data_IF_139058877353
#
_entry.id   IF_139058877353
#
_cell.length_a   1.000
_cell.length_b   1.000
_cell.length_c   1.000
_cell.angle_alpha   90.00
_cell.angle_beta   90.00
_cell.angle_gamma   90.00
#
_symmetry.space_group_name_H-M   'P 1'
#
loop_
_entity.id
_entity.type
_entity.pdbx_description
1 polymer ?
#
# COMPACT_ATOMS: atom_id res chain seq x y z
N UNK A 1 -0.84 -33.99 -72.81
CA UNK A 1 -0.13 -34.20 -71.45
C UNK A 1 -0.22 -32.76 -70.14
N UNK A 2 -1.25 -32.31 -69.78
CA UNK A 2 -1.09 -31.38 -69.09
C UNK A 2 -0.71 -31.89 -67.55
N UNK A 3 -0.09 -31.39 -66.58
CA UNK A 3 0.75 -31.62 -65.67
C UNK A 3 0.00 -30.44 -64.38
N UNK A 4 -0.93 -31.00 -63.45
CA UNK A 4 -1.08 -30.54 -62.48
C UNK A 4 -0.45 -30.10 -61.32
N UNK A 5 0.56 -29.19 -60.84
CA UNK A 5 1.34 -28.58 -60.14
C UNK A 5 0.19 -28.41 -58.66
N UNK A 6 -0.05 -29.65 -57.84
CA UNK A 6 -0.61 -28.92 -56.23
C UNK A 6 0.56 -28.42 -55.46
N UNK A 7 -0.33 -27.40 -55.25
CA UNK A 7 0.46 -25.99 -54.14
C UNK A 7 -0.50 -26.98 -53.24
N UNK A 8 0.76 -27.49 -52.31
CA UNK A 8 0.14 -27.61 -51.12
C UNK A 8 0.58 -26.36 -50.07
N UNK A 9 -0.53 -25.73 -49.56
CA UNK A 9 -0.69 -24.59 -48.48
C UNK A 9 -0.31 -25.28 -47.39
N UNK A 10 1.22 -24.65 -47.02
CA UNK A 10 1.94 -25.19 -45.87
C UNK A 10 0.87 -24.10 -45.08
N UNK A 11 0.28 -24.60 -43.79
CA UNK A 11 -0.95 -23.49 -42.64
C UNK A 11 0.40 -23.76 -42.08
N UNK A 12 1.10 -22.51 -41.44
CA UNK A 12 1.65 -21.79 -40.53
C UNK A 12 1.02 -21.27 -39.44
N UNK A 13 0.74 -22.58 -38.40
CA UNK A 13 0.12 -21.86 -37.18
C UNK A 13 0.73 -20.92 -36.70
N UNK A 14 0.77 -19.78 -37.35
CA UNK A 14 0.86 -18.74 -36.04
C UNK A 14 0.59 -18.81 -34.54
N UNK A 15 1.51 -19.56 -33.81
CA UNK A 15 1.29 -19.41 -32.34
C UNK A 15 1.42 -17.84 -32.48
N UNK A 16 0.61 -17.21 -32.22
CA UNK A 16 0.10 -16.03 -31.62
C UNK A 16 1.04 -16.22 -29.84
N UNK A 17 2.47 -15.70 -30.21
CA UNK A 17 3.21 -15.62 -29.28
C UNK A 17 2.09 -14.32 -28.38
N UNK A 18 1.14 -15.42 -27.15
CA UNK A 18 0.70 -14.23 -25.97
C UNK A 18 1.80 -13.12 -25.63
N UNK A 19 1.91 -12.10 -25.42
CA UNK A 19 2.52 -10.96 -24.58
C UNK A 19 2.22 -11.83 -23.46
N UNK A 20 4.04 -11.93 -22.61
CA UNK A 20 3.55 -12.73 -21.42
C UNK A 20 2.86 -11.81 -20.73
N UNK A 21 1.98 -11.71 -19.39
CA UNK A 21 1.23 -11.37 -18.42
C UNK A 21 1.73 -11.55 -16.93
N UNK A 22 1.29 -10.92 -16.59
CA UNK A 22 0.89 -10.76 -14.81
C UNK A 22 -0.75 -11.18 -14.65
N UNK A 23 -1.27 -11.83 -13.97
CA UNK A 23 -2.55 -12.08 -12.90
C UNK A 23 -2.36 -11.49 -12.28
N UNK A 24 -3.76 -10.78 -12.13
CA UNK A 24 -3.85 -10.07 -10.23
C UNK A 24 -5.38 -10.17 -10.46
N UNK A 25 -5.70 -10.90 -9.36
CA UNK A 25 -6.72 -11.19 -8.55
C UNK A 25 -7.27 -10.08 -7.59
N UNK A 26 -8.44 -10.10 -7.61
CA UNK A 26 -9.03 -9.20 -6.41
C UNK A 26 -10.47 -9.79 -5.81
N UNK A 27 -10.57 -10.04 -4.48
CA UNK A 27 -11.47 -10.76 -3.93
C UNK A 27 -12.10 -9.72 -2.82
N UNK A 28 -13.66 -9.89 -2.86
CA UNK A 28 -14.07 -9.46 -1.88
C UNK A 28 -14.67 -10.60 -0.78
N UNK A 29 -14.26 -10.55 0.92
CA UNK A 29 -14.49 -11.33 1.66
C UNK A 29 -15.55 -10.05 2.62
N UNK A 30 -15.24 -8.98 2.65
CA UNK A 30 -16.40 -8.01 3.55
C UNK A 30 -17.60 -8.66 2.95
N UNK A 31 -18.51 -8.41 4.20
CA UNK A 31 -20.29 -8.56 4.41
C UNK A 31 -20.49 -7.30 3.06
N UNK A 32 -20.04 -6.29 3.06
CA UNK A 32 -20.42 -5.23 2.08
C UNK A 32 -19.58 -4.80 0.68
N UNK A 33 -20.22 -4.25 -0.18
CA UNK A 33 -19.43 -4.31 -1.78
C UNK A 33 -18.10 -3.20 -1.26
N UNK A 34 -17.38 -3.57 -1.95
CA UNK A 34 -16.32 -2.02 -1.98
C UNK A 34 -16.23 -1.78 -3.11
N UNK A 35 -15.54 -0.66 -3.78
CA UNK A 35 -15.01 -0.49 -5.13
C UNK A 35 -13.43 -0.82 -5.10
N UNK A 36 -12.53 -1.51 -5.73
CA UNK A 36 -11.13 -1.28 -5.80
C UNK A 36 -10.82 -0.64 -6.48
N UNK A 37 -9.41 -0.78 -6.83
CA UNK A 37 -8.58 0.05 -7.62
C UNK A 37 -7.37 0.18 -7.59
N UNK A 38 -6.67 0.28 -8.82
CA UNK A 38 -5.42 1.06 -8.56
C UNK A 38 -4.67 1.70 -9.08
N UNK A 39 -3.22 2.62 -8.47
CA UNK A 39 -2.74 3.30 -8.72
C UNK A 39 -1.34 3.33 -9.18
N UNK A 40 -0.90 3.38 -10.33
CA UNK A 40 0.66 3.41 -10.96
C UNK A 40 1.35 4.55 -10.45
N UNK A 41 2.22 3.99 -9.79
CA UNK A 41 3.26 4.74 -9.27
C UNK A 41 4.16 5.37 -10.55
N UNK A 42 4.95 6.63 -10.11
CA UNK A 42 6.02 7.65 -11.03
C UNK A 42 6.91 6.02 -11.95
N UNK A 43 7.02 6.63 -12.92
CA UNK A 43 7.57 6.06 -13.87
C UNK A 43 9.01 6.36 -14.31
N UNK A 44 10.52 6.10 -14.63
CA UNK A 44 10.71 6.49 -15.02
C UNK A 44 11.18 6.87 -16.59
N UNK A 45 11.70 8.03 -17.24
CA UNK A 45 11.22 8.49 -18.60
C UNK A 45 12.41 7.48 -19.65
N UNK A 46 12.69 7.44 -20.73
CA UNK A 46 13.85 6.54 -21.51
C UNK A 46 14.67 7.22 -21.56
N UNK A 47 15.43 8.58 -20.69
CA UNK A 47 16.32 9.01 -21.12
C UNK A 47 17.09 9.10 -19.93
N UNK A 48 16.57 9.16 -18.87
CA UNK A 48 17.39 8.24 -17.65
C UNK A 48 17.22 7.71 -16.71
N UNK A 49 17.84 6.65 -15.85
CA UNK A 49 17.58 5.89 -15.09
C UNK A 49 16.82 6.52 -13.99
N UNK A 50 16.78 7.96 -13.56
CA UNK A 50 16.82 8.31 -12.29
C UNK A 50 15.34 9.49 -12.71
N UNK A 51 15.83 9.86 -13.68
CA UNK A 51 14.34 10.85 -13.94
C UNK A 51 12.82 10.53 -14.93
N UNK A 52 11.46 10.81 -13.80
CA UNK A 52 10.67 10.93 -14.48
C UNK A 52 9.93 11.73 -15.30
N UNK A 53 10.70 12.83 -15.71
CA UNK A 53 9.80 13.92 -16.57
C UNK A 53 9.58 13.59 -17.56
N UNK A 54 8.55 13.99 -18.40
CA UNK A 54 8.46 13.83 -19.47
C UNK A 54 7.37 15.20 -20.41
N UNK A 55 7.78 15.49 -21.73
CA UNK A 55 7.04 16.20 -22.74
C UNK A 55 6.14 15.69 -22.86
N UNK A 56 5.94 14.36 -23.44
CA UNK A 56 4.75 13.97 -24.02
C UNK A 56 4.55 12.09 -23.87
N UNK A 57 4.33 11.48 -24.15
CA UNK A 57 4.03 10.14 -24.29
C UNK A 57 5.04 9.27 -24.56
N UNK A 58 5.57 10.01 -25.15
CA UNK A 58 7.21 9.55 -26.52
C UNK A 58 8.02 9.16 -25.25
N UNK A 59 8.56 10.50 -24.15
CA UNK A 59 9.17 10.39 -23.40
C UNK A 59 9.02 8.84 -22.54
N UNK A 60 8.04 8.40 -22.39
CA UNK A 60 7.80 7.39 -21.29
C UNK A 60 7.88 5.50 -22.08
N UNK A 61 8.31 5.09 -20.87
CA UNK A 61 8.64 3.73 -21.08
C UNK A 61 7.17 3.07 -21.92
N UNK A 62 6.71 1.93 -22.76
CA UNK A 62 5.91 1.28 -23.01
C UNK A 62 4.59 0.74 -21.70
N UNK A 63 3.76 1.21 -21.33
CA UNK A 63 2.92 0.57 -20.28
C UNK A 63 3.12 1.80 -19.31
N UNK A 64 3.40 2.89 -19.88
CA UNK A 64 3.54 4.57 -18.90
C UNK A 64 2.81 5.14 -19.80
N UNK A 65 2.30 6.61 -19.14
CA UNK A 65 1.96 7.58 -19.52
C UNK A 65 2.49 8.56 -19.38
N UNK A 66 2.52 9.49 -20.05
CA UNK A 66 3.13 11.06 -19.61
C UNK A 66 1.56 11.81 -18.92
N UNK A 67 1.61 12.12 -17.88
CA UNK A 67 0.44 12.60 -16.67
C UNK A 67 1.34 13.91 -16.23
N UNK A 68 -0.13 14.86 -16.31
CA UNK A 68 0.44 16.59 -15.87
C UNK A 68 -0.55 15.85 -13.95
N UNK A 69 0.92 16.43 -13.19
CA UNK A 69 0.61 16.26 -12.18
C UNK A 69 0.99 17.84 -11.59
N UNK A 70 -0.27 18.92 -10.97
CA UNK A 70 0.26 20.04 -10.79
C UNK A 70 1.11 20.82 -11.62
N UNK A 71 2.14 21.10 -10.99
CA UNK A 71 2.79 21.84 -12.18
C UNK A 71 4.12 21.14 -13.13
N UNK A 72 4.09 20.05 -12.81
CA UNK A 72 5.19 18.89 -13.35
C UNK A 72 4.51 17.97 -13.96
N UNK A 73 5.14 17.63 -15.15
CA UNK A 73 4.35 16.19 -15.77
C UNK A 73 5.81 15.01 -15.92
N UNK A 74 4.83 14.00 -15.52
CA UNK A 74 5.85 13.18 -15.04
C UNK A 74 5.43 11.58 -15.78
N UNK A 75 5.89 10.32 -16.10
CA UNK A 75 5.41 9.35 -16.70
C UNK A 75 5.16 8.55 -15.36
N UNK A 76 4.02 8.60 -15.52
CA UNK A 76 3.19 6.76 -14.31
C UNK A 76 3.24 5.95 -15.03
N UNK A 77 2.62 4.62 -14.46
CA UNK A 77 2.48 3.21 -14.90
C UNK A 77 1.19 3.28 -15.12
N UNK A 78 0.49 2.98 -16.25
CA UNK A 78 -1.26 2.68 -16.95
C UNK A 78 -1.25 1.98 -15.31
N UNK A 79 -2.86 1.68 -14.94
CA UNK A 79 -3.40 1.66 -14.24
C UNK A 79 -4.23 0.10 -15.12
N UNK A 80 -3.86 -0.86 -14.22
CA UNK A 80 -4.43 -1.80 -14.70
C UNK A 80 -6.12 -1.99 -14.97
N UNK A 81 -6.83 -2.40 -16.45
CA UNK A 81 -8.16 -2.06 -16.59
C UNK A 81 -9.05 -3.63 -16.57
N UNK A 82 -9.87 -3.40 -15.66
CA UNK A 82 -10.72 -5.05 -15.67
C UNK A 82 -11.50 -4.87 -16.56
N UNK A 83 -11.94 -6.07 -17.31
CA UNK A 83 -12.76 -6.64 -18.09
C UNK A 83 -14.00 -6.25 -18.75
N UNK A 84 -14.52 -5.42 -17.58
CA UNK A 84 -16.21 -4.74 -17.57
C UNK A 84 -15.64 -3.14 -17.04
N UNK A 85 -14.76 -3.21 -16.82
CA UNK A 85 -14.68 -1.49 -16.46
C UNK A 85 -15.51 -1.27 -14.97
N UNK A 86 -16.02 -2.25 -14.44
CA UNK A 86 -16.68 -2.04 -13.11
C UNK A 86 -15.89 -2.39 -12.22
N UNK A 87 -15.26 -1.31 -11.14
CA UNK A 87 -15.01 -1.20 -10.26
C UNK A 87 -15.50 -1.68 -8.80
N UNK A 88 -16.41 -2.16 -8.94
CA UNK A 88 -17.54 -2.33 -7.58
C UNK A 88 -17.38 -3.67 -8.17
N UNK A 89 -17.02 -4.45 -6.25
CA UNK A 89 -17.39 -6.02 -6.45
C UNK A 89 -18.47 -6.41 -4.69
N UNK A 90 -19.06 -6.83 -5.47
CA UNK A 90 -20.18 -7.22 -3.86
C UNK A 90 -19.47 -8.48 -3.01
N UNK A 91 -20.14 -8.47 -1.98
CA UNK A 91 -19.38 -9.98 -1.32
C UNK A 91 -19.16 -11.67 -2.22
N UNK A 92 -18.48 -11.72 -1.52
CA UNK A 92 -17.68 -13.09 -1.97
C UNK A 92 -17.18 -13.01 -3.44
N UNK A 93 -17.99 -12.02 -4.40
CA UNK A 93 -16.81 -12.16 -5.61
C UNK A 93 -15.68 -11.72 -5.55
N UNK A 94 -15.04 -11.93 -6.75
CA UNK A 94 -13.70 -11.99 -7.79
C UNK A 94 -13.57 -11.42 -9.28
N UNK A 95 -12.44 -10.60 -8.93
CA UNK A 95 -12.10 -9.79 -10.40
C UNK A 95 -10.52 -10.35 -11.22
N UNK A 96 -10.49 -10.65 -11.89
CA UNK A 96 -8.94 -10.26 -12.70
C UNK A 96 -8.88 -9.22 -13.19
N UNK A 97 -6.63 -8.86 -13.17
CA UNK A 97 -7.05 -8.22 -14.64
C UNK A 97 -5.22 -8.66 -14.92
N UNK A 98 -5.25 -8.43 -15.69
CA UNK A 98 -3.47 -8.78 -16.83
C UNK A 98 -2.72 -7.61 -16.63
N UNK A 99 -1.53 -7.85 -16.27
CA UNK A 99 -0.66 -6.32 -16.11
C UNK A 99 0.24 -7.19 -17.92
N UNK A 100 0.94 -6.35 -18.85
CA UNK A 100 1.46 -6.57 -20.34
C UNK A 100 2.64 -6.91 -19.91
N UNK A 101 3.35 -7.51 -19.97
CA UNK A 101 4.87 -7.92 -19.78
C UNK A 101 5.59 -7.26 -21.59
N UNK A 102 5.83 -5.88 -21.33
CA UNK A 102 6.71 -5.26 -22.57
C UNK A 102 8.20 -5.46 -22.47
N UNK A 103 8.26 -5.65 -23.96
CA UNK A 103 9.73 -6.07 -24.08
C UNK A 103 10.57 -4.04 -25.16
N UNK A 104 10.54 -3.67 -23.32
CA UNK A 104 10.43 -2.07 -23.57
C UNK A 104 11.77 -1.54 -23.31
N UNK A 105 12.87 -2.30 -22.93
CA UNK A 105 14.36 -1.98 -21.99
C UNK A 105 14.04 -1.62 -20.40
N UNK A 106 13.10 -1.92 -19.94
CA UNK A 106 12.61 -1.63 -18.74
C UNK A 106 12.29 -2.91 -17.98
N UNK A 107 13.22 -2.95 -17.13
CA UNK A 107 13.01 -4.31 -16.29
C UNK A 107 11.95 -4.05 -15.37
N UNK A 108 11.53 -3.25 -14.77
CA UNK A 108 10.14 -3.07 -14.24
C UNK A 108 8.70 -2.92 -15.06
N UNK A 109 7.87 -3.72 -14.57
CA UNK A 109 6.60 -4.07 -16.05
C UNK A 109 5.48 -3.23 -15.13
N UNK A 110 5.36 -2.87 -13.78
CA UNK A 110 4.64 -2.55 -13.01
C UNK A 110 4.84 -2.05 -11.77
N UNK A 111 4.73 -0.79 -11.14
CA UNK A 111 4.90 -0.83 -9.70
C UNK A 111 3.86 0.08 -9.34
N UNK A 112 3.23 0.45 -8.43
CA UNK A 112 2.04 0.89 -7.65
C UNK A 112 1.25 0.22 -6.44
N UNK A 113 0.45 0.51 -6.49
CA UNK A 113 -0.67 0.22 -5.41
C UNK A 113 -1.99 -0.16 -5.86
N UNK A 114 -2.34 -1.44 -4.71
CA UNK A 114 -4.16 -1.58 -5.49
C UNK A 114 -4.67 -1.39 -3.56
N UNK A 115 -5.97 -0.69 -3.84
CA UNK A 115 -6.54 -0.66 -2.55
C UNK A 115 -8.27 -0.92 -2.92
N UNK A 116 -9.01 -1.13 -1.34
CA UNK A 116 -10.44 -0.78 -1.57
C UNK A 116 -11.14 0.56 -1.40
N UNK A 117 -11.78 0.85 -1.78
CA UNK A 117 -12.82 1.78 -1.38
C UNK A 117 -14.33 1.88 -0.90
N UNK A 118 -14.74 2.69 0.11
CA UNK A 118 -16.24 2.43 0.26
C UNK A 118 -17.27 3.79 -0.18
N UNK A 119 -18.19 3.25 0.09
CA UNK A 119 -19.51 3.61 -0.43
C UNK A 119 -18.89 4.69 -1.66
N UNK A 120 -18.69 4.58 -2.30
CA UNK A 120 -18.77 5.14 -3.40
C UNK A 120 -19.60 5.14 -4.48
N UNK A 121 -20.08 6.14 -5.26
CA UNK A 121 -20.85 6.62 -6.08
C UNK A 121 -19.78 8.03 -7.44
N UNK A 122 -20.59 7.89 -8.25
CA UNK A 122 -19.91 8.55 -9.64
C UNK A 122 -19.73 10.36 -8.58
N UNK A 123 -19.98 10.62 -8.15
CA UNK A 123 -19.06 12.41 -7.34
C UNK A 123 -18.00 11.65 -6.50
N UNK A 124 -17.42 10.33 -6.13
CA UNK A 124 -17.04 10.17 -5.50
C UNK A 124 -17.10 8.91 -4.09
N UNK A 125 -16.14 8.81 -3.66
CA UNK A 125 -16.12 7.50 -2.22
C UNK A 125 -15.82 8.06 -1.23
N UNK A 126 -16.75 7.52 0.30
CA UNK A 126 -15.90 7.96 1.50
C UNK A 126 -15.23 7.65 1.91
N UNK A 127 -14.46 6.46 1.30
CA UNK A 127 -12.73 5.97 2.25
C UNK A 127 -11.88 6.07 0.86
N UNK A 128 -11.27 6.64 0.80
CA UNK A 128 -9.76 6.00 -0.29
C UNK A 128 -10.04 6.56 -1.71
N UNK A 129 -11.18 7.65 -1.67
CA UNK A 129 -11.04 8.17 -2.90
C UNK A 129 -10.13 8.69 -3.70
N UNK A 130 -10.38 8.39 -5.11
CA UNK A 130 -9.17 8.62 -5.84
C UNK A 130 -9.24 9.70 -6.96
N UNK A 131 -10.43 10.13 -7.15
CA UNK A 131 -10.96 11.59 -8.31
C UNK A 131 -11.60 11.01 -8.96
N UNK A 132 -12.36 9.75 -9.13
CA UNK A 132 -12.69 9.72 -10.03
C UNK A 132 -14.04 8.61 -9.75
N UNK A 133 -14.70 8.68 -8.27
CA UNK A 133 -15.74 8.05 -8.13
C UNK A 133 -15.96 6.46 -7.85
N UNK A 134 -16.75 5.72 -8.33
CA UNK A 134 -16.94 4.48 -8.23
C UNK A 134 -16.25 3.83 -9.72
N UNK A 135 -15.43 4.52 -10.46
CA UNK A 135 -14.38 4.30 -11.80
C UNK A 135 -13.18 4.05 -11.45
N UNK A 136 -12.30 4.00 -12.00
CA UNK A 136 -11.00 3.65 -12.00
C UNK A 136 -10.16 5.04 -11.52
N UNK A 137 -8.73 4.51 -10.62
CA UNK A 137 -8.16 6.30 -10.44
C UNK A 137 -7.68 6.66 -11.13
N UNK A 138 -7.58 7.84 -11.57
CA UNK A 138 -7.24 8.58 -12.47
C UNK A 138 -5.64 8.28 -12.16
N UNK A 139 -5.06 8.35 -13.83
CA UNK A 139 -3.23 8.05 -13.44
C UNK A 139 -2.71 9.21 -13.12
N UNK A 140 -1.42 8.89 -12.27
CA UNK A 140 -0.84 9.77 -11.30
C UNK A 140 -1.82 10.59 -10.48
N UNK A 141 -2.54 9.82 -9.86
CA UNK A 141 -3.49 10.07 -8.54
C UNK A 141 -3.92 8.84 -7.48
N UNK A 142 -3.40 9.24 -6.64
CA UNK A 142 -3.22 8.37 -5.37
C UNK A 142 -4.67 8.06 -4.20
N UNK A 143 -4.75 7.20 -3.52
CA UNK A 143 -5.88 7.21 -2.82
C UNK A 143 -5.43 8.24 -1.79
N UNK A 144 -6.89 8.81 -1.69
CA UNK A 144 -7.25 9.50 -0.27
C UNK A 144 -6.54 8.91 1.20
N UNK A 145 -5.70 9.26 1.82
CA UNK A 145 -5.20 8.79 3.30
C UNK A 145 -6.01 9.06 3.99
N UNK A 146 -6.94 8.03 5.27
CA UNK A 146 -6.26 7.05 5.42
C UNK A 146 -6.71 5.95 4.51
N UNK A 147 -5.74 5.16 3.84
CA UNK A 147 -5.74 3.73 3.21
C UNK A 147 -4.97 2.83 3.19
N UNK A 148 -5.51 1.50 3.90
CA UNK A 148 -5.02 -0.05 3.88
C UNK A 148 -4.34 0.05 2.02
N UNK A 149 -3.24 -0.42 1.95
CA UNK A 149 -3.22 -0.37 0.08
C UNK A 149 -1.93 -1.74 0.14
N UNK A 150 -2.46 -2.31 -0.92
CA UNK A 150 -1.22 -3.41 -1.35
C UNK A 150 -0.66 -3.17 -2.27
N UNK A 151 1.03 -2.47 -2.27
CA UNK A 151 2.24 -2.61 -2.75
C UNK A 151 2.73 -3.45 -4.04
N UNK A 152 3.05 -3.01 -4.86
CA UNK A 152 3.90 -4.18 -5.81
C UNK A 152 5.09 -3.56 -6.58
N UNK A 153 6.26 -4.03 -6.93
CA UNK A 153 6.71 -3.71 -7.69
C UNK A 153 7.10 -5.17 -8.68
N UNK A 154 6.53 -5.38 -9.53
CA UNK A 154 7.00 -6.06 -10.67
C UNK A 154 8.13 -6.02 -11.66
N UNK A 155 9.05 -7.28 -11.53
CA UNK A 155 9.94 -7.38 -12.37
C UNK A 155 10.00 -8.37 -13.24
N UNK A 156 10.37 -7.89 -14.67
CA UNK A 156 10.18 -9.08 -15.56
C UNK A 156 11.33 -10.25 -15.57
N UNK A 157 12.67 -9.86 -15.13
CA UNK A 157 13.44 -11.18 -15.11
C UNK A 157 14.07 -11.08 -14.04
N UNK A 158 13.57 -10.77 -12.39
CA UNK A 158 14.06 -10.81 -11.64
C UNK A 158 12.75 -10.54 -10.33
N UNK A 159 13.36 -10.95 -8.71
CA UNK A 159 12.74 -11.06 -8.35
C UNK A 159 11.19 -9.63 -7.72
N UNK A 160 10.10 -9.75 -7.93
CA UNK A 160 8.90 -9.07 -7.63
C UNK A 160 9.06 -8.79 -5.98
N UNK A 161 8.62 -7.40 -5.46
CA UNK A 161 8.98 -6.71 -4.01
C UNK A 161 7.66 -6.38 -3.92
N UNK A 162 6.47 -6.99 -2.58
CA UNK A 162 5.40 -6.35 -2.39
C UNK A 162 5.02 -6.35 -0.74
N UNK A 163 4.19 -5.73 -0.42
CA UNK A 163 3.71 -5.85 1.04
C UNK A 163 1.77 -5.49 1.38
N UNK A 164 1.41 -5.33 2.38
CA UNK A 164 0.72 -4.51 2.71
C UNK A 164 0.96 -3.27 3.33
N UNK A 165 0.90 -2.10 3.02
CA UNK A 165 1.13 -1.25 3.44
C UNK A 165 -0.26 -0.27 4.63
N UNK A 166 0.06 0.09 5.64
CA UNK A 166 -0.65 0.58 6.85
C UNK A 166 -0.23 1.95 7.05
N UNK A 167 0.83 2.29 6.80
CA UNK A 167 1.55 3.52 7.30
C UNK A 167 0.91 4.87 7.12
N UNK A 168 -0.07 4.74 5.89
CA UNK A 168 -0.87 5.79 5.65
C UNK A 168 -2.09 5.64 6.18
N UNK A 169 -2.64 5.03 6.97
CA UNK A 169 -3.80 4.80 7.44
C UNK A 169 -4.23 3.32 7.18
N UNK A 170 -5.20 3.33 7.91
CA UNK A 170 -6.06 1.58 8.35
C UNK A 170 -7.81 2.48 8.00
N UNK A 171 -8.01 1.50 6.83
CA UNK A 171 -9.65 1.76 6.64
C UNK A 171 -10.12 0.55 6.47
N UNK A 172 -9.77 -0.78 5.94
CA UNK A 172 -9.97 -1.88 5.85
C UNK A 172 -9.39 -2.93 5.76
N UNK A 173 -9.17 -4.40 6.49
CA UNK A 173 -8.23 -5.97 6.03
C UNK A 173 -8.06 -5.66 5.02
N UNK A 174 -6.73 -5.91 4.41
CA UNK A 174 -6.26 -6.65 3.25
C UNK A 174 -5.22 -7.80 3.80
N UNK A 175 -5.41 -8.63 2.78
CA UNK A 175 -4.09 -9.15 2.46
C UNK A 175 -3.63 -9.51 1.05
N UNK A 176 -2.23 -9.57 0.79
CA UNK A 176 -1.86 -9.53 -0.82
C UNK A 176 -0.65 -10.82 -1.11
N UNK A 177 -0.57 -11.91 -2.17
CA UNK A 177 0.47 -12.74 -1.98
C UNK A 177 0.05 -13.38 -3.00
N UNK A 178 1.23 -14.52 -3.79
CA UNK A 178 1.41 -15.20 -5.29
C UNK A 178 0.00 -16.61 -4.86
N UNK A 179 -0.73 -16.73 -6.29
CA UNK A 179 -1.27 -17.61 -6.41
C UNK A 179 -1.05 -18.65 -6.99
N UNK A 180 -0.35 -19.03 -7.71
CA UNK A 180 0.71 -19.83 -8.61
C UNK A 180 1.65 -20.00 -8.20
N UNK A 181 2.38 -20.07 -6.51
CA UNK A 181 3.61 -20.40 -5.65
C UNK A 181 3.24 -20.35 -4.68
N UNK A 182 4.01 -21.47 -3.86
CA UNK A 182 3.36 -21.97 -2.54
C UNK A 182 4.78 -21.17 -1.92
N UNK A 183 4.65 -20.58 -0.51
CA UNK A 183 4.90 -20.18 0.37
C UNK A 183 6.27 -21.10 0.57
N UNK A 184 7.62 -19.96 0.46
CA UNK A 184 9.22 -20.56 0.44
C UNK A 184 9.58 -20.74 1.73
N UNK A 185 9.76 -19.44 2.57
CA UNK A 185 10.29 -18.92 3.45
C UNK A 185 9.57 -17.92 4.31
N UNK A 186 9.95 -17.17 5.27
CA UNK A 186 9.15 -16.16 5.70
C UNK A 186 8.54 -14.87 5.37
N UNK A 187 9.61 -14.59 4.61
CA UNK A 187 9.66 -13.59 3.71
C UNK A 187 9.16 -13.31 2.39
N UNK A 188 9.20 -15.22 2.00
CA UNK A 188 9.68 -15.21 -0.23
C UNK A 188 8.11 -16.35 -0.27
N UNK A 189 7.47 -15.69 -0.94
CA UNK A 189 5.83 -16.38 -1.82
C UNK A 189 5.47 -16.21 -0.34
N UNK A 190 5.84 -15.61 0.42
CA UNK A 190 4.14 -15.48 1.37
C UNK A 190 3.14 -14.22 1.11
N UNK A 191 1.90 -14.69 1.81
CA UNK A 191 0.87 -13.75 1.91
C UNK A 191 0.75 -12.55 3.12
N UNK A 192 1.39 -11.78 3.18
CA UNK A 192 1.43 -10.60 4.18
C UNK A 192 -0.10 -10.19 4.50
N UNK A 193 -0.93 -9.76 5.55
CA UNK A 193 -1.78 -9.52 6.22
C UNK A 193 -2.94 -10.63 6.37
N UNK A 194 -2.37 -11.92 6.07
CA UNK A 194 -3.63 -13.41 6.30
C UNK A 194 -3.52 -13.30 8.31
N UNK A 195 -4.37 -14.05 8.12
CA UNK A 195 -5.05 -14.66 9.22
C UNK A 195 -4.34 -15.92 9.11
N UNK A 196 -3.96 -16.54 8.28
CA UNK A 196 -3.41 -17.67 8.39
C UNK A 196 -2.39 -17.73 7.76
N UNK A 197 -0.95 -17.50 7.72
CA UNK A 197 -0.12 -17.04 6.38
C UNK A 197 0.51 -18.37 6.22
N UNK A 198 0.63 -18.70 4.75
CA UNK A 198 1.37 -19.88 4.47
C UNK A 198 2.72 -20.21 4.08
N UNK A 199 3.54 -18.95 5.40
CA UNK A 199 4.70 -19.07 5.78
C UNK A 199 5.10 -18.96 7.01
N UNK A 200 5.98 -19.18 7.61
CA UNK A 200 6.60 -18.88 9.16
C UNK A 200 6.32 -17.21 9.36
N UNK A 201 5.39 -16.76 9.73
CA UNK A 201 5.12 -15.62 9.79
C UNK A 201 4.30 -15.44 11.01
N UNK A 202 3.52 -14.25 11.57
CA UNK A 202 3.00 -14.34 12.53
C UNK A 202 1.73 -14.14 11.93
N UNK A 203 0.63 -14.01 12.43
CA UNK A 203 -1.15 -13.78 11.59
C UNK A 203 -1.57 -12.66 11.68
N UNK A 204 -2.02 -12.15 10.65
CA UNK A 204 -2.75 -10.59 10.80
C UNK A 204 -4.40 -11.32 11.43
N UNK A 205 -4.55 -10.23 12.59
CA UNK A 205 -5.85 -10.27 13.42
C UNK A 205 -6.18 -9.70 12.81
N UNK A 206 -5.84 -8.44 12.43
CA UNK A 206 -6.70 -7.49 12.30
C UNK A 206 -7.54 -6.79 13.60
N UNK A 207 -7.19 -7.13 15.01
CA UNK A 207 -8.04 -6.41 16.01
C UNK A 207 -7.27 -5.62 16.57
N UNK A 208 -7.41 -4.14 15.90
CA UNK A 208 -6.85 -2.73 16.09
C UNK A 208 -7.51 -2.41 17.34
N UNK A 209 -6.27 -2.32 18.29
CA UNK A 209 -6.19 -1.27 19.63
C UNK A 209 -5.35 -0.61 19.77
N UNK A 210 -6.13 0.60 19.40
CA UNK A 210 -5.11 2.11 18.86
C UNK A 210 -4.91 2.48 20.58
N UNK A 211 -3.81 3.16 20.83
CA UNK A 211 -3.87 4.01 21.94
C UNK A 211 -4.61 4.85 22.94
N UNK A 212 -4.84 5.35 21.88
CA UNK A 212 -6.09 6.59 22.28
C UNK A 212 -7.41 6.81 21.02
N UNK A 213 -8.55 7.28 21.39
CA UNK A 213 -9.66 7.50 20.27
C UNK A 213 -9.01 8.80 19.03
N UNK A 214 -7.67 9.46 19.61
CA UNK A 214 -7.36 10.05 18.69
C UNK A 214 -6.64 9.56 17.34
N UNK A 215 -7.05 8.49 17.93
CA UNK A 215 -6.08 7.46 16.37
C UNK A 215 -7.33 6.77 15.52
N UNK A 216 -9.00 6.88 15.69
CA UNK A 216 -10.23 6.88 15.18
C UNK A 216 -10.22 7.72 13.96
N UNK A 217 -10.05 7.48 12.83
CA UNK A 217 -10.55 8.29 11.69
C UNK A 217 -12.47 7.91 11.64
N UNK A 218 -12.63 9.34 11.93
CA UNK A 218 -14.33 9.45 11.69
C UNK A 218 -15.00 10.30 10.78
N UNK A 219 -16.06 10.05 10.03
CA UNK A 219 -16.93 11.23 9.56
C UNK A 219 -16.82 12.33 9.72
N UNK A 220 -16.66 13.32 9.06
CA UNK A 220 -16.69 14.43 9.58
C UNK A 220 -18.19 15.20 9.85
N UNK A 221 -18.62 16.44 10.27
CA UNK A 221 -19.69 17.58 10.67
C UNK A 221 -20.29 17.18 11.63
N UNK A 222 -19.69 15.83 13.12
CA UNK A 222 -20.31 16.04 14.12
C UNK A 222 -19.56 17.17 15.48
N UNK A 223 -20.49 16.74 16.44
CA UNK A 223 -19.87 17.41 17.90
C UNK A 223 -18.25 17.32 18.32
N UNK A 224 -17.47 18.20 18.94
CA UNK A 224 -16.71 17.92 19.10
C UNK A 224 -16.67 17.28 20.50
N UNK A 225 -15.72 16.01 20.80
CA UNK A 225 -15.84 14.94 21.73
C UNK A 225 -14.24 14.75 22.54
N UNK A 226 -14.63 14.20 23.53
CA UNK A 226 -12.99 13.69 24.16
C UNK A 226 -13.30 11.91 24.09
N UNK A 227 -14.73 11.56 24.14
CA UNK A 227 -14.75 9.67 24.88
C UNK A 227 -15.49 9.62 23.78
N UNK A 228 -15.58 8.14 23.36
CA UNK A 228 -16.93 7.54 23.01
C UNK A 228 -18.50 7.84 23.62
N UNK A 229 -18.06 7.95 24.95
CA UNK A 229 -19.60 8.45 25.73
C UNK A 229 -20.20 9.80 25.28
N UNK A 230 -19.20 10.58 24.67
CA UNK A 230 -19.59 12.33 24.14
C UNK A 230 -20.99 11.69 22.72
N UNK A 231 -20.72 10.39 22.25
CA UNK A 231 -21.20 10.27 20.70
C UNK A 231 -22.59 10.05 20.13
N UNK A 232 -23.59 9.47 21.18
CA UNK A 232 -24.35 9.00 21.22
C UNK A 232 -24.98 7.35 20.26
N UNK A 233 -23.47 6.88 19.86
CA UNK A 233 -23.87 5.73 19.53
C UNK A 233 -22.38 5.69 18.41
N UNK A 234 -22.22 6.87 17.66
CA UNK A 234 -21.10 6.59 16.93
C UNK A 234 -19.51 6.52 17.81
N UNK A 235 -18.16 6.55 17.03
CA UNK A 235 -17.02 7.05 18.10
C UNK A 235 -16.37 8.48 18.07
N UNK A 236 -15.76 8.84 18.72
CA UNK A 236 -15.43 9.75 19.09
C UNK A 236 -14.31 9.86 18.16
N UNK A 237 -13.73 10.73 17.57
CA UNK A 237 -12.07 10.27 16.47
C UNK A 237 -11.76 11.77 15.71
N UNK A 238 -10.58 11.67 14.72
CA UNK A 238 -10.50 12.68 14.28
C UNK A 238 -11.24 12.77 13.14
N UNK A 239 -11.54 13.73 12.77
CA UNK A 239 -12.36 13.77 11.03
C UNK A 239 -11.46 14.44 10.28
N UNK A 240 -11.38 14.93 8.95
CA UNK A 240 -10.94 15.65 7.89
C UNK A 240 -11.67 16.00 7.77
N UNK A 241 -11.60 17.70 7.57
CA UNK A 241 -12.55 19.05 7.72
C UNK A 241 -12.06 19.88 6.40
N UNK A 242 -12.10 19.46 5.06
CA UNK A 242 -11.60 20.56 3.97
C UNK A 242 -12.16 21.62 4.22
N UNK A 243 -11.59 22.61 3.71
CA UNK A 243 -12.17 24.10 4.02
C UNK A 243 -12.79 25.19 5.17
N UNK A 244 -12.16 23.67 6.02
CA UNK A 244 -12.58 24.46 7.46
C UNK A 244 -10.80 25.06 7.91
N UNK A 245 -10.81 25.98 9.37
CA UNK A 245 -9.61 26.38 9.28
C UNK A 245 -8.57 25.52 10.32
N UNK A 246 -9.38 24.62 10.84
CA UNK A 246 -8.52 23.18 11.54
C UNK A 246 -8.92 22.21 10.61
N UNK A 247 -7.92 21.63 9.76
CA UNK A 247 -8.23 20.59 8.97
C UNK A 247 -8.44 19.43 9.61
N UNK A 248 -7.65 18.83 10.76
CA UNK A 248 -8.54 17.90 11.45
C UNK A 248 -8.80 18.27 12.56
N UNK A 249 -10.01 17.60 13.19
CA UNK A 249 -10.67 18.42 13.90
C UNK A 249 -11.12 16.52 15.31
N UNK A 250 -11.35 16.70 16.11
CA UNK A 250 -11.81 15.81 17.49
C UNK A 250 -12.53 15.28 17.37
N UNK A 251 -14.28 15.03 17.07
CA UNK A 251 -15.88 15.25 16.17
C UNK A 251 -15.81 13.58 16.96
N UNK A 252 -17.31 13.73 16.84
CA UNK A 252 -18.14 12.52 17.17
C UNK A 252 -18.40 12.26 15.46
N UNK A 253 -18.06 10.69 14.98
CA UNK A 253 -18.73 10.68 13.49
C UNK A 253 -18.91 8.68 13.32
N UNK A 254 -19.25 8.41 12.59
CA UNK A 254 -19.19 7.19 11.95
C UNK A 254 -17.81 6.29 12.01
N UNK A 255 -17.56 5.08 12.46
CA UNK A 255 -15.89 4.83 11.96
C UNK A 255 -15.41 4.50 11.01
N UNK A 256 -14.45 5.21 10.33
CA UNK A 256 -13.98 4.87 8.93
C UNK A 256 -12.81 4.36 9.19
N UNK A 257 -11.95 4.45 10.14
CA UNK A 257 -10.52 3.86 10.29
C UNK A 257 -9.89 4.22 11.60
N UNK A 258 -8.53 4.06 10.83
CA UNK A 258 -7.74 4.51 11.71
C UNK A 258 -6.57 5.37 11.18
N UNK A 259 -6.26 6.43 11.96
CA UNK A 259 -5.15 7.12 11.40
C UNK A 259 -3.48 6.96 11.71
N UNK A 260 -2.67 7.27 11.24
CA UNK A 260 -1.19 6.84 11.73
C UNK A 260 -1.04 8.29 11.96
N UNK A 261 0.41 8.48 13.14
CA UNK A 261 1.14 9.20 13.00
C UNK A 261 2.09 9.99 12.19
N UNK A 262 2.34 9.46 11.10
CA UNK A 262 2.89 9.69 9.52
C UNK A 262 1.97 10.41 9.22
N UNK A 263 0.63 9.78 8.81
CA UNK A 263 -0.35 10.45 8.14
C UNK A 263 -0.82 12.23 8.50
N UNK A 264 -1.54 11.72 9.98
CA UNK A 264 -1.74 13.01 10.56
C UNK A 264 -0.55 14.11 10.86
N UNK A 265 0.51 14.30 11.14
CA UNK A 265 1.78 14.90 10.68
C UNK A 265 1.98 15.42 9.35
N UNK A 266 1.96 14.45 8.43
CA UNK A 266 2.48 14.89 6.93
C UNK A 266 1.29 15.63 6.37
N UNK A 267 -0.01 15.49 6.65
CA UNK A 267 -1.28 16.47 6.45
C UNK A 267 -0.94 18.05 7.31
N UNK A 268 -0.66 17.76 8.57
CA UNK A 268 -0.43 19.19 9.45
C UNK A 268 0.78 18.90 10.39
N UNK A 269 1.52 19.14 9.74
CA UNK A 269 3.13 19.49 10.33
C UNK A 269 2.92 19.80 11.95
N UNK A 270 2.15 20.25 12.20
CA UNK A 270 2.34 21.49 13.18
C UNK A 270 1.21 20.18 14.46
N UNK A 271 0.43 19.78 14.08
CA UNK A 271 -0.66 18.64 14.79
C UNK A 271 0.08 18.61 16.26
N UNK A 272 -0.76 19.17 17.46
CA UNK A 272 -0.37 19.05 18.15
C UNK A 272 -0.85 17.71 19.46
N UNK A 273 -1.23 17.23 20.57
CA UNK A 273 -1.47 16.20 21.01
C UNK A 273 -2.48 15.04 19.98
N UNK A 274 -2.50 13.56 20.07
CA UNK A 274 -1.54 13.24 20.97
C UNK A 274 0.06 13.10 20.04
N UNK A 275 0.28 13.78 18.74
CA UNK A 275 1.29 12.68 18.13
C UNK A 275 2.88 14.14 18.38
N UNK A 276 1.83 15.52 18.72
CA UNK A 276 2.85 16.52 19.06
C UNK A 276 4.30 16.71 17.87
N UNK A 277 3.53 16.97 16.92
CA UNK A 277 4.65 17.07 15.64
C UNK A 277 5.53 17.85 15.76
N UNK A 278 5.63 19.11 16.16
CA UNK A 278 6.49 19.97 16.60
C UNK A 278 7.65 19.97 17.48
N UNK A 279 6.73 18.85 18.68
CA UNK A 279 8.03 18.47 19.65
C UNK A 279 9.39 18.24 19.28
N UNK A 280 10.26 19.10 19.92
CA UNK A 280 12.03 18.80 19.54
C UNK A 280 11.90 17.77 20.15
N UNK A 281 13.14 16.70 19.88
CA UNK A 281 13.63 15.58 20.54
C UNK A 281 14.36 16.06 21.62
N UNK A 282 15.17 15.45 22.72
CA UNK A 282 15.43 15.86 23.59
C UNK A 282 17.34 15.62 22.80
N UNK A 283 17.98 15.89 24.01
CA UNK A 283 19.55 15.84 23.41
C UNK A 283 19.69 14.77 23.42
N UNK A 284 20.82 14.47 22.66
CA UNK A 284 21.26 14.70 21.39
C UNK A 284 21.05 15.37 20.65
N UNK A 285 19.78 14.79 20.23
CA UNK A 285 19.30 14.77 18.86
C UNK A 285 18.11 16.26 18.36
N UNK A 286 18.65 17.42 19.41
CA UNK A 286 17.49 18.78 19.86
C UNK A 286 17.55 19.20 18.61
N UNK A 287 18.36 19.14 16.99
CA UNK A 287 18.36 19.77 16.06
C UNK A 287 16.82 19.29 15.21
N UNK A 288 16.07 18.04 15.04
CA UNK A 288 15.01 17.26 14.92
C UNK A 288 13.90 17.40 15.65
N UNK A 289 12.39 17.04 15.57
CA UNK A 289 11.08 16.94 15.94
C UNK A 289 10.65 15.43 15.45
N UNK A 290 9.65 15.84 16.27
CA UNK A 290 8.69 14.69 16.16
C UNK A 290 8.11 14.12 14.84
N UNK A 291 8.31 15.27 13.77
CA UNK A 291 7.40 15.39 12.13
C UNK A 291 8.82 14.62 11.71
N UNK A 292 9.92 15.06 11.71
CA UNK A 292 11.09 14.45 11.20
C UNK A 292 10.96 12.71 11.32
N UNK A 293 10.72 12.13 12.32
CA UNK A 293 11.05 10.90 12.99
C UNK A 293 9.71 10.06 12.78
N UNK A 294 8.34 10.67 12.46
CA UNK A 294 7.65 10.01 12.00
C UNK A 294 7.40 9.68 10.59
N UNK A 295 7.85 10.78 10.00
CA UNK A 295 8.03 10.87 8.04
C UNK A 295 9.26 10.11 7.93
N UNK A 296 10.17 10.01 8.70
CA UNK A 296 11.93 9.99 8.69
C UNK A 296 12.40 10.94 7.57
N UNK A 297 12.19 12.30 7.78
CA UNK A 297 12.32 12.68 6.62
C UNK A 297 13.54 13.84 7.12
N UNK A 298 14.43 14.10 6.01
CA UNK A 298 15.91 14.64 6.11
C UNK A 298 16.76 14.20 7.18
N UNK A 299 16.75 12.42 7.57
CA UNK A 299 16.99 11.65 8.39
C UNK A 299 17.50 10.20 7.92
N UNK A 300 18.64 9.27 8.09
CA UNK A 300 18.36 7.99 7.59
C UNK A 300 17.67 7.40 8.70
N UNK A 301 17.63 5.97 7.86
CA UNK A 301 17.51 5.07 8.83
C UNK A 301 18.08 4.23 9.34
N UNK A 302 17.97 3.53 10.74
CA UNK A 302 18.26 3.07 11.48
C UNK A 302 19.05 1.73 11.15
N UNK A 303 18.57 0.96 9.91
CA UNK A 303 18.69 0.05 9.38
C UNK A 303 19.56 0.22 8.56
N UNK A 304 20.16 1.39 7.76
CA UNK A 304 20.85 1.38 6.66
C UNK A 304 22.29 1.55 7.10
N UNK A 305 23.05 0.83 6.01
CA UNK A 305 25.05 1.08 6.41
C UNK A 305 25.50 2.67 6.91
N UNK A 306 26.15 2.54 8.35
CA UNK A 306 26.33 4.09 8.49
C UNK A 306 25.45 5.21 8.90
N UNK A 307 24.44 4.33 9.35
CA UNK A 307 23.53 4.90 10.07
C UNK A 307 23.42 5.78 11.24
N UNK A 308 23.48 7.08 11.50
CA UNK A 308 23.86 8.00 12.27
C UNK A 308 23.10 7.92 13.96
N UNK A 309 23.46 8.62 14.46
CA UNK A 309 22.91 8.06 16.25
C UNK A 309 21.51 9.00 16.39
N UNK A 310 21.28 9.76 15.73
CA UNK A 310 19.71 10.54 15.09
C UNK A 310 19.18 9.62 13.87
N UNK A 311 19.10 8.51 13.82
CA UNK A 311 18.55 8.02 12.66
C UNK A 311 17.19 7.76 12.70
N UNK A 312 16.00 7.29 12.31
CA UNK A 312 14.77 6.75 12.29
C UNK A 312 14.69 5.17 11.93
N UNK A 313 13.66 4.87 12.87
CA UNK A 313 13.08 3.94 12.77
C UNK A 313 13.77 2.84 13.64
N UNK A 314 13.75 1.96 13.62
CA UNK A 314 14.63 0.29 13.71
C UNK A 314 14.17 -0.38 14.80
N UNK A 315 13.24 -0.95 15.27
CA UNK A 315 12.81 -2.17 16.28
C UNK A 315 12.60 -3.71 16.08
N UNK A 316 13.46 -4.31 16.71
CA UNK A 316 13.33 -6.03 16.92
C UNK A 316 12.09 -6.30 17.27
N UNK A 317 11.18 -6.40 16.32
CA UNK A 317 9.67 -6.77 16.99
C UNK A 317 9.14 -7.87 17.50
N UNK A 318 10.67 -8.92 17.73
CA UNK A 318 10.46 -9.84 18.18
C UNK A 318 10.96 -9.89 20.11
N UNK A 319 11.69 -9.04 20.03
CA UNK A 319 11.50 -8.61 21.38
C UNK A 319 10.55 -7.62 21.77
N UNK A 320 9.90 -6.70 21.65
CA UNK A 320 8.51 -6.34 21.74
C UNK A 320 7.53 -7.02 21.80
N UNK A 321 7.42 -8.36 21.44
CA UNK A 321 6.27 -9.07 21.64
C UNK A 321 5.36 -8.92 20.78
N UNK A 322 6.03 -9.25 19.60
CA UNK A 322 5.25 -9.14 18.03
C UNK A 322 5.78 -10.95 17.87
N UNK A 323 4.73 -11.54 16.96
CA UNK A 323 4.92 -12.83 16.28
C UNK A 323 5.26 -12.36 15.10
N UNK A 324 6.80 -12.28 15.29
CA UNK A 324 7.82 -12.14 14.05
C UNK A 324 8.85 -13.23 14.20
N UNK A 325 9.51 -13.88 12.70
CA UNK A 325 10.42 -14.65 13.04
C UNK A 325 11.85 -13.73 13.16
N UNK A 326 12.44 -14.57 14.14
CA UNK A 326 13.75 -13.47 14.59
C UNK A 326 14.62 -13.82 13.59
N UNK A 327 15.71 -12.84 13.84
CA UNK A 327 17.21 -12.97 13.33
C UNK A 327 17.45 -14.31 12.78
N UNK A 328 18.02 -14.90 11.35
CA UNK A 328 18.54 -14.27 10.38
C UNK A 328 17.27 -14.04 9.22
N UNK A 329 15.91 -13.76 9.24
CA UNK A 329 14.59 -13.60 8.54
C UNK A 329 14.58 -12.35 9.00
N UNK A 330 14.75 -11.44 10.02
CA UNK A 330 14.81 -9.89 10.28
C UNK A 330 15.91 -9.25 10.30
N UNK A 331 15.99 -7.89 9.67
CA UNK A 331 17.25 -7.17 10.12
C UNK A 331 17.29 -6.77 11.48
N UNK A 332 18.58 -6.87 11.86
CA UNK A 332 18.83 -6.17 13.47
C UNK A 332 18.82 -4.49 12.70
N UNK A 333 19.02 -3.73 13.78
CA UNK A 333 19.39 -2.64 13.83
C UNK A 333 21.05 -2.26 13.71
N UNK A 334 21.27 -1.53 12.54
CA UNK A 334 22.76 -0.98 12.32
C UNK A 334 23.07 0.03 13.93
N UNK A 335 22.16 0.89 13.91
CA UNK A 335 22.23 1.93 14.62
C UNK A 335 20.84 2.16 15.53
N UNK A 336 20.88 3.32 16.69
CA UNK A 336 19.40 2.93 17.25
C UNK A 336 19.73 4.49 17.80
N UNK A 337 18.06 5.00 17.67
CA UNK A 337 17.97 6.34 18.73
C UNK A 337 16.98 5.91 19.32
N UNK A 338 17.51 6.21 20.65
CA UNK A 338 16.56 5.94 22.58
C UNK A 338 15.41 7.16 22.24
N UNK A 339 15.41 8.32 21.76
CA UNK A 339 14.28 9.28 21.66
C UNK A 339 13.25 8.78 20.30
N UNK A 340 13.69 8.36 19.16
CA UNK A 340 12.59 7.49 18.65
C UNK A 340 11.90 6.50 19.32
N UNK A 341 12.94 5.19 19.40
CA UNK A 341 11.91 3.95 20.28
C UNK A 341 11.11 4.56 21.95
N UNK A 342 11.71 5.67 22.18
CA UNK A 342 10.66 6.35 23.77
C UNK A 342 9.38 6.97 23.02
N UNK A 343 9.69 7.47 21.91
CA UNK A 343 8.56 8.51 21.05
C UNK A 343 7.54 7.64 19.98
N UNK A 344 8.71 6.96 19.13
CA UNK A 344 7.92 6.42 18.18
C UNK A 344 7.06 5.54 17.77
N UNK A 345 8.12 4.53 18.26
CA UNK A 345 7.78 2.61 18.78
C UNK A 345 6.52 2.50 18.93
N UNK A 346 5.86 3.21 19.99
CA UNK A 346 4.33 3.13 20.80
C UNK A 346 3.28 3.45 19.65
N UNK A 347 3.16 4.37 18.99
CA UNK A 347 2.58 4.48 17.70
C UNK A 347 2.17 4.04 16.58
N UNK A 348 3.23 2.77 16.37
CA UNK A 348 3.50 1.51 15.52
C UNK A 348 3.14 0.71 16.11
N UNK A 349 3.29 -0.17 17.59
CA UNK A 349 3.49 -1.32 17.82
C UNK A 349 1.79 -1.58 18.03
N UNK A 350 0.70 -1.21 18.12
CA UNK A 350 -1.06 -1.62 17.96
C UNK A 350 -0.91 -2.52 16.34
N UNK A 351 -0.17 -1.13 15.69
CA UNK A 351 -0.76 -1.60 14.33
C UNK A 351 -0.09 -3.52 14.23
N UNK A 352 1.57 -3.23 14.33
CA UNK A 352 2.33 -4.69 14.68
C UNK A 352 1.65 -5.20 14.82
N UNK A 353 1.00 -5.43 16.24
CA UNK A 353 0.32 -6.72 16.61
C UNK A 353 -1.08 -7.23 15.95
N UNK A 354 -1.51 -6.13 15.68
CA UNK A 354 -2.64 -6.53 15.16
C UNK A 354 -2.13 -7.15 13.07
N UNK A 355 -1.43 -6.53 12.91
CA UNK A 355 -0.71 -7.63 12.18
C UNK A 355 0.92 -7.58 11.67
N UNK A 356 1.59 -8.14 12.13
CA UNK A 356 3.00 -8.35 12.10
C UNK A 356 3.84 -8.45 10.80
N UNK A 357 3.19 -8.84 9.79
CA UNK A 357 3.23 -8.64 8.72
C UNK A 357 3.50 -6.99 7.94
N UNK A 358 2.91 -6.72 8.61
CA UNK A 358 2.03 -4.99 7.82
C UNK A 358 3.31 -4.23 7.85
N UNK A 359 3.31 -3.40 6.65
CA UNK A 359 4.50 -2.25 6.39
C UNK A 359 3.88 -0.65 6.96
N UNK A 360 4.15 -0.37 8.50
CA UNK A 360 3.93 1.00 9.41
C UNK A 360 4.35 2.22 9.08
N UNK A 361 5.92 1.83 9.21
CA UNK A 361 6.67 3.23 8.96
C UNK A 361 7.88 3.34 7.80
N UNK A 362 8.50 4.33 7.48
CA UNK A 362 9.40 4.87 6.57
C UNK A 362 10.33 3.54 6.40
N UNK A 363 10.79 2.64 5.57
CA UNK A 363 12.19 1.80 5.94
C UNK A 363 11.66 1.21 7.33
N UNK A 364 10.48 0.37 7.04
CA UNK A 364 9.84 -0.64 8.20
C UNK A 364 11.09 -1.64 7.75
N UNK A 365 11.20 -2.80 8.76
CA UNK A 365 11.58 -3.99 8.78
C UNK A 365 11.05 -4.67 7.66
N UNK A 366 12.21 -5.60 7.43
CA UNK A 366 11.96 -7.02 6.19
C UNK A 366 10.74 -7.34 6.96
N UNK A 367 10.88 -7.78 7.96
CA UNK A 367 9.20 -8.19 8.48
C UNK A 367 7.89 -7.71 7.78
N UNK A 368 8.02 -6.34 6.73
CA UNK A 368 6.97 -6.08 5.99
C UNK A 368 7.24 -6.34 4.95
N UNK A 369 8.06 -6.83 4.27
CA UNK A 369 8.30 -6.55 2.64
C UNK A 369 8.90 -8.19 2.29
N UNK A 370 7.95 -8.57 1.36
CA UNK A 370 7.76 -9.49 0.80
C UNK A 370 8.40 -9.99 -0.27
N UNK A 371 9.40 -11.27 -1.20
CA UNK A 371 9.84 -11.09 -2.35
C UNK A 371 9.13 -12.33 -3.06
N UNK A 372 9.02 -12.69 -4.50
CA UNK A 372 8.57 -13.88 -5.13
C UNK A 372 9.46 -13.59 -6.36
N UNK A 373 9.58 -14.59 -7.07
CA UNK A 373 9.72 -15.22 -7.94
C UNK A 373 9.36 -16.76 -8.53
N UNK A 374 8.81 -16.92 -9.83
CA UNK A 374 8.53 -18.16 -10.40
C UNK A 374 8.63 -18.09 -11.99
N UNK A 375 10.38 -18.59 -12.35
CA UNK A 375 10.70 -18.24 -13.87
C UNK A 375 10.12 -19.54 -14.49
N UNK A 376 9.61 -18.86 -16.06
CA UNK A 376 9.19 -19.54 -16.96
C UNK A 376 10.08 -19.06 -17.94
N UNK A 377 11.40 -20.20 -18.32
CA UNK A 377 12.40 -19.32 -18.94
C UNK A 377 13.27 -18.34 -18.39
N UNK A 378 13.42 -16.82 -18.86
CA UNK A 378 14.04 -16.22 -18.53
C UNK A 378 13.16 -14.86 -18.17
N UNK A 379 11.50 -15.20 -17.89
CA UNK A 379 10.50 -14.26 -17.37
C UNK A 379 10.03 -14.86 -16.12
N UNK A 380 9.68 -14.68 -15.16
CA UNK A 380 9.23 -14.52 -13.96
C UNK A 380 7.69 -14.64 -14.25
N UNK A 381 7.00 -15.22 -13.78
CA UNK A 381 5.34 -15.63 -14.08
C UNK A 381 4.67 -15.63 -12.63
N UNK A 382 5.06 -14.58 -11.48
CA UNK A 382 4.57 -15.24 -10.18
C UNK A 382 2.77 -14.14 -10.84
N UNK A 383 1.61 -15.32 -10.49
CA UNK A 383 0.41 -14.17 -10.40
C UNK A 383 0.01 -13.72 -8.42
N UNK A 384 -0.95 -13.23 -8.43
CA UNK A 384 -1.32 -12.16 -7.14
C UNK A 384 -2.42 -12.12 -7.05
N UNK A 385 -2.98 -12.15 -5.79
CA UNK A 385 -4.16 -12.19 -5.29
C UNK A 385 -4.30 -11.31 -4.05
N UNK A 386 -5.42 -9.73 -3.99
CA UNK A 386 -5.55 -8.61 -3.36
C UNK A 386 -6.89 -9.26 -2.47
N UNK A 387 -6.78 -9.79 -1.26
CA UNK A 387 -7.94 -10.08 -0.81
C UNK A 387 -8.36 -9.01 0.27
N UNK A 388 -9.42 -8.18 0.51
CA UNK A 388 -10.35 -7.26 1.29
C UNK A 388 -11.09 -8.37 2.01
N UNK A 389 -10.71 -7.83 3.62
CA UNK A 389 -11.54 -8.81 4.72
C UNK A 389 -11.00 -10.08 4.73
N UNK A 390 -9.82 -10.38 4.75
CA UNK A 390 -9.11 -12.25 4.32
C UNK A 390 -9.89 -12.93 5.59
N UNK A 391 -10.31 -12.34 6.51
CA UNK A 391 -11.34 -13.32 7.52
C UNK A 391 -12.55 -13.17 7.77
N UNK A 392 -13.03 -13.13 6.85
CA UNK A 392 -14.44 -13.05 7.17
C UNK A 392 -15.27 -12.88 7.60
N UNK A 393 -14.54 -11.52 7.96
CA UNK A 393 -14.73 -10.61 9.22
C UNK A 393 -15.74 -9.59 9.03
N UNK A 394 -16.55 -9.00 9.72
CA UNK A 394 -17.31 -7.68 9.22
C UNK A 394 -16.49 -6.35 9.38
N UNK A 395 -16.17 -5.74 8.23
CA UNK A 395 -15.22 -4.62 8.20
C UNK A 395 -16.27 -3.35 9.29
N UNK A 396 -15.68 -3.32 10.27
CA UNK A 396 -16.46 -2.54 11.34
C UNK A 396 -16.55 -1.23 10.71
N UNK A 397 -15.62 -0.80 9.72
CA UNK A 397 -15.58 0.32 9.16
C UNK A 397 -16.44 0.44 7.88
N UNK A 398 -17.34 -0.46 7.48
CA UNK A 398 -18.29 -0.54 6.33
C UNK A 398 -19.73 -0.21 6.28
N UNK A 399 -19.39 0.96 6.95
CA UNK A 399 -21.02 1.20 7.75
C UNK A 399 -21.92 1.24 6.31
#
# INVERSE_FOLDING_TARGET
MRTQISVIALLLFSTTIRAAERKINVRNLCNKPIWFAASGGSARNIHSPTDTSCGGDGDCFQGSKCVQTGAIRQCFWQNPTFSDGNYKLDPNQQKQTSIPIYDNGSEIIWSGIMGGRSNCSPSGCETSDCGNGDGACKAGQGFQQPATQAEMTLVKTGVDFYDVEVINGIHLPVSFGPTNVAGQSAYKCGTPGAKHPNTNVGSCSWDLQPPSNDYNWVTAGGNHCNADSDCQGTKCGLSFNPGHADLIQKTCGNHLGYWTADQVCGVIPSFGAPFNCQDRLPAPYSGFNNWNMYLCVGIGSCYQPGASDSCCGCVNWDEEGVDVPSYPYTEKCVNKNSAWNDRMKNTLKWMKKACPTAYTYPYDDISSTFTCQHMNGSVNIVDYQVTFCPQNEQSVFLQ
#
